data_IF_006804694389
#
_entry.id   IF_006804694389
#
_cell.length_a   1.000
_cell.length_b   1.000
_cell.length_c   1.000
_cell.angle_alpha   90.00
_cell.angle_beta   90.00
_cell.angle_gamma   90.00
#
_symmetry.space_group_name_H-M   'P 1'
#
loop_
_entity.id
_entity.type
_entity.pdbx_description
1 polymer ?
#
# COMPACT_ATOMS: atom_id res chain seq x y z
N UNK A 1 -14.62 0.45 -0.34
CA UNK A 1 -14.24 -0.13 0.88
C UNK A 1 -14.68 -1.74 0.72
N UNK A 2 -15.84 -1.73 0.32
CA UNK A 2 -16.47 -3.24 0.94
C UNK A 2 -15.32 -4.59 -0.02
N UNK A 3 -14.89 -3.97 -0.99
CA UNK A 3 -13.70 -5.02 -1.65
C UNK A 3 -12.34 -4.93 -1.04
N UNK A 4 -12.21 -3.89 -0.61
CA UNK A 4 -10.93 -3.71 0.63
C UNK A 4 -11.17 -4.74 1.69
N UNK A 5 -12.42 -4.63 2.69
CA UNK A 5 -12.53 -5.21 3.68
C UNK A 5 -12.39 -6.89 3.01
N UNK A 6 -13.12 -7.34 2.37
CA UNK A 6 -13.61 -8.57 1.95
C UNK A 6 -12.17 -9.32 1.54
N UNK A 7 -11.34 -8.37 1.02
CA UNK A 7 -9.60 -9.06 0.80
C UNK A 7 -9.12 -9.21 2.28
N UNK A 8 -8.89 -8.21 3.20
CA UNK A 8 -8.41 -8.20 4.61
C UNK A 8 -8.68 -9.13 5.25
N UNK A 9 -10.12 -9.78 5.30
CA UNK A 9 -10.78 -10.34 6.05
C UNK A 9 -10.65 -12.00 5.07
N UNK A 10 -10.17 -12.40 4.08
CA UNK A 10 -10.22 -13.30 3.36
C UNK A 10 -7.98 -13.90 3.64
N UNK A 11 -7.34 -12.61 3.44
CA UNK A 11 -6.15 -12.89 3.87
C UNK A 11 -5.78 -13.89 4.93
N UNK A 12 -5.38 -15.42 5.04
CA UNK A 12 -4.90 -15.88 6.22
C UNK A 12 -3.64 -15.46 6.82
N UNK A 13 -2.74 -14.06 6.47
CA UNK A 13 -1.92 -14.19 6.80
C UNK A 13 -1.80 -12.80 7.35
N UNK A 14 -2.88 -12.04 7.16
CA UNK A 14 -3.61 -11.09 8.59
C UNK A 14 -4.43 -11.49 9.35
N UNK A 15 -3.89 -11.86 10.32
CA UNK A 15 -4.60 -12.66 11.72
C UNK A 15 -4.56 -11.55 12.85
N UNK A 16 -3.40 -10.47 13.03
CA UNK A 16 -2.97 -9.22 13.90
C UNK A 16 -4.36 -8.30 13.63
N UNK A 17 -4.85 -8.23 14.32
CA UNK A 17 -6.37 -7.41 14.19
C UNK A 17 -5.55 -5.52 13.53
N UNK A 18 -4.50 -5.81 14.59
CA UNK A 18 -3.52 -4.42 14.40
C UNK A 18 -2.69 -3.80 13.19
N UNK A 19 -2.12 -4.93 12.26
CA UNK A 19 -1.75 -5.05 11.38
C UNK A 19 -3.41 -4.36 10.25
N UNK A 20 -4.18 -5.00 10.18
CA UNK A 20 -5.68 -4.39 9.43
C UNK A 20 -5.62 -3.06 9.59
N UNK A 21 -5.52 -2.85 11.19
CA UNK A 21 -6.05 -1.39 10.99
C UNK A 21 -4.74 -0.43 10.56
N UNK A 22 -3.42 -0.72 11.46
CA UNK A 22 -2.56 -0.17 10.08
C UNK A 22 -2.85 -0.14 8.48
N UNK A 23 -3.39 -1.04 8.04
CA UNK A 23 -3.35 -1.24 6.38
C UNK A 23 -4.09 -0.23 6.34
N UNK A 24 -5.22 -0.21 6.87
CA UNK A 24 -6.69 0.66 6.72
C UNK A 24 -6.31 1.98 7.20
N UNK A 25 -5.61 2.39 8.21
CA UNK A 25 -5.04 3.82 8.29
C UNK A 25 -4.15 4.40 7.08
N UNK A 26 -3.62 3.31 6.52
CA UNK A 26 -2.56 3.49 5.31
C UNK A 26 -3.49 3.92 4.34
N UNK A 27 -4.36 3.34 3.76
CA UNK A 27 -5.33 3.27 2.52
C UNK A 27 -6.05 4.84 2.85
N UNK A 28 -6.65 5.20 4.62
CA UNK A 28 -7.38 6.12 4.30
C UNK A 28 -6.46 7.30 3.83
N UNK A 29 -5.07 7.09 4.47
CA UNK A 29 -4.42 8.49 4.28
C UNK A 29 -4.01 8.46 2.74
N UNK A 30 -3.60 7.65 2.06
CA UNK A 30 -3.23 7.36 0.24
C UNK A 30 -4.14 7.80 -0.52
N UNK A 31 -5.04 7.31 0.05
CA UNK A 31 -6.61 7.38 -1.14
C UNK A 31 -7.62 8.25 -0.65
N UNK A 32 -7.15 9.69 0.21
CA UNK A 32 -8.14 10.96 0.65
C UNK A 32 -9.65 10.03 0.62
N UNK A 33 -9.32 9.48 1.25
CA UNK A 33 -11.04 8.51 2.47
C UNK A 33 -11.81 7.98 0.99
N UNK A 34 -11.17 7.76 -0.04
CA UNK A 34 -11.76 7.09 -1.09
C UNK A 34 -12.36 5.34 -0.68
N UNK A 35 -11.33 5.27 -0.42
CA UNK A 35 -10.98 3.66 0.00
C UNK A 35 -11.08 2.35 -1.15
N UNK A 36 -10.79 3.52 -2.15
CA UNK A 36 -10.49 2.98 -3.46
C UNK A 36 -8.93 3.33 -4.16
N UNK A 37 -8.72 2.30 -4.77
CA UNK A 37 -6.85 2.34 -5.07
C UNK A 37 -7.23 3.39 -6.60
N UNK A 38 -6.14 4.51 -6.37
CA UNK A 38 -6.50 5.99 -6.76
C UNK A 38 -4.99 6.14 -7.64
N UNK A 39 -4.99 6.64 -8.89
CA UNK A 39 -3.72 6.75 -9.91
C UNK A 39 -3.51 8.44 -8.95
N UNK A 40 -1.49 8.87 -9.05
CA UNK A 40 -1.43 9.93 -8.98
C UNK A 40 -1.91 10.73 -10.22
N UNK A 41 -2.31 12.30 -10.33
CA UNK A 41 -2.78 12.80 -10.74
C UNK A 41 -1.62 14.24 -11.36
N UNK A 42 -1.78 14.52 -12.07
CA UNK A 42 -1.16 15.67 -12.83
C UNK A 42 -1.29 15.82 -14.80
N UNK A 43 -0.86 16.65 -15.41
CA UNK A 43 -0.63 16.71 -16.28
C UNK A 43 0.50 15.68 -17.06
N UNK A 44 0.52 15.16 -18.01
CA UNK A 44 1.67 13.81 -18.71
C UNK A 44 3.31 14.99 -18.32
N UNK A 45 3.47 16.24 -18.28
CA UNK A 45 4.77 17.05 -18.09
C UNK A 45 5.07 17.16 -17.13
N UNK A 46 4.01 16.58 -16.02
CA UNK A 46 4.63 16.66 -14.15
C UNK A 46 5.20 15.47 -13.83
N UNK A 47 4.99 14.56 -14.57
CA UNK A 47 5.86 13.26 -14.70
C UNK A 47 6.81 13.24 -15.36
N UNK A 48 7.37 14.23 -16.18
CA UNK A 48 8.82 14.23 -16.73
C UNK A 48 9.74 13.35 -15.92
N UNK A 49 9.85 13.83 -14.70
CA UNK A 49 10.25 13.79 -13.21
C UNK A 49 10.86 12.55 -13.37
N UNK A 50 9.93 11.56 -13.75
CA UNK A 50 10.07 10.47 -13.53
C UNK A 50 10.84 9.20 -14.69
N UNK A 51 10.96 10.11 -16.21
CA UNK A 51 11.33 9.12 -17.02
C UNK A 51 12.91 9.21 -17.29
N UNK A 52 13.15 8.55 -18.00
CA UNK A 52 14.55 7.70 -18.31
C UNK A 52 15.38 8.87 -18.11
N UNK A 53 16.49 8.66 -18.21
CA UNK A 53 18.10 10.23 -17.56
C UNK A 53 17.95 11.04 -16.78
N UNK A 54 16.76 11.08 -16.14
CA UNK A 54 16.80 11.93 -15.00
C UNK A 54 17.00 11.29 -13.70
N UNK A 55 17.41 12.52 -12.98
CA UNK A 55 17.83 11.48 -11.64
C UNK A 55 16.60 10.48 -11.04
N UNK A 56 15.44 11.08 -10.89
CA UNK A 56 14.66 10.31 -10.40
C UNK A 56 14.30 9.07 -10.97
N UNK A 57 14.29 9.32 -12.33
CA UNK A 57 14.07 8.03 -13.34
C UNK A 57 14.73 6.59 -13.43
N UNK A 58 15.89 7.16 -13.38
CA UNK A 58 17.24 6.17 -12.72
C UNK A 58 17.60 5.77 -11.46
N UNK A 59 16.78 6.10 -10.42
CA UNK A 59 16.55 5.43 -9.11
C UNK A 59 15.09 4.43 -9.36
N UNK A 60 14.21 4.87 -10.19
CA UNK A 60 12.78 4.12 -10.90
C UNK A 60 13.26 2.86 -11.29
N UNK A 61 14.26 2.76 -12.58
CA UNK A 61 14.60 2.08 -13.25
C UNK A 61 14.22 2.46 -14.33
N UNK A 62 13.90 3.70 -14.60
CA UNK A 62 13.19 4.40 -15.94
C UNK A 62 13.83 3.65 -16.94
N UNK A 63 13.36 3.24 -17.89
CA UNK A 63 14.70 2.82 -19.44
C UNK A 63 14.03 3.84 -20.71
N UNK A 64 12.41 3.94 -20.24
CA UNK A 64 11.78 4.70 -21.51
C UNK A 64 11.72 6.46 -21.43
N UNK A 65 11.68 6.90 -22.12
CA UNK A 65 11.23 8.73 -21.93
C UNK A 65 9.74 8.83 -21.88
N UNK A 66 8.84 7.60 -21.86
CA UNK A 66 7.32 7.74 -21.50
C UNK A 66 7.32 7.12 -20.07
N UNK A 67 8.07 6.47 -19.54
CA UNK A 67 7.91 5.55 -18.32
C UNK A 67 7.23 6.35 -16.95
N UNK A 68 7.42 7.63 -17.36
CA UNK A 68 7.21 8.58 -16.02
C UNK A 68 5.33 8.58 -16.01
N UNK A 69 4.99 8.82 -16.84
CA UNK A 69 3.59 8.80 -16.88
C UNK A 69 2.97 7.03 -16.85
N UNK A 70 3.99 6.15 -17.78
CA UNK A 70 3.63 4.56 -17.79
C UNK A 70 3.25 4.28 -16.56
N UNK A 71 4.55 4.40 -15.58
CA UNK A 71 4.93 3.71 -14.33
C UNK A 71 4.33 4.92 -12.86
N UNK A 72 3.77 5.93 -13.10
CA UNK A 72 3.19 6.82 -12.06
C UNK A 72 2.60 6.65 -11.18
N UNK A 73 2.20 6.67 -9.83
CA UNK A 73 1.87 6.39 -8.32
C UNK A 73 0.19 5.88 -8.57
N UNK A 74 0.25 4.56 -8.39
CA UNK A 74 -0.98 3.89 -8.45
C UNK A 74 -1.45 2.90 -6.84
N UNK A 75 -2.38 2.62 -7.05
CA UNK A 75 -2.88 1.60 -5.93
C UNK A 75 -3.29 1.73 -4.29
N UNK A 76 -3.44 1.51 -3.03
CA UNK A 76 -3.60 2.08 -2.20
C UNK A 76 -2.36 2.44 -1.14
N UNK A 77 -1.38 2.17 -1.90
CA UNK A 77 -0.36 2.73 -1.33
C UNK A 77 0.85 3.23 -2.31
N UNK A 78 0.19 3.49 -3.24
CA UNK A 78 0.78 4.63 -4.21
C UNK A 78 2.56 4.15 -4.70
N UNK A 79 2.51 2.57 -5.53
CA UNK A 79 3.70 2.24 -6.17
C UNK A 79 3.99 3.00 -7.44
N UNK A 80 5.63 3.17 -7.49
CA UNK A 80 5.73 4.47 -8.60
C UNK A 80 6.80 3.64 -9.56
N UNK A 81 7.43 3.97 -10.53
CA UNK A 81 8.88 3.44 -10.95
C UNK A 81 8.50 2.31 -11.67
N UNK A 82 9.04 1.93 -12.94
CA UNK A 82 9.03 1.10 -13.26
C UNK A 82 9.63 -0.11 -12.79
N UNK A 83 11.18 -0.29 -12.08
CA UNK A 83 11.73 -0.75 -11.19
C UNK A 83 10.69 -1.81 -9.90
N UNK A 84 9.48 -0.79 -9.55
CA UNK A 84 9.10 -1.29 -8.14
C UNK A 84 7.93 -2.51 -9.22
N UNK A 85 7.33 -1.56 -10.22
CA UNK A 85 6.32 -3.10 -10.89
C UNK A 85 6.45 -3.85 -11.20
N UNK A 86 7.77 -4.15 -11.96
CA UNK A 86 8.61 -5.40 -12.61
C UNK A 86 8.76 -6.52 -11.05
N UNK A 87 9.49 -5.50 -9.99
CA UNK A 87 9.30 -6.30 -9.04
C UNK A 87 8.17 -7.08 -8.44
N UNK A 88 7.38 -6.31 -8.10
CA UNK A 88 6.14 -6.59 -7.32
C UNK A 88 4.96 -7.38 -7.96
N UNK A 89 5.12 -7.34 -9.42
CA UNK A 89 4.44 -8.42 -10.92
C UNK A 89 5.02 -9.65 -10.58
N UNK A 90 6.43 -9.56 -10.58
CA UNK A 90 7.31 -11.18 -10.21
C UNK A 90 7.03 -11.94 -8.74
N UNK A 91 6.67 -10.71 -7.85
CA UNK A 91 6.71 -11.33 -6.26
C UNK A 91 5.27 -11.66 -5.92
N UNK A 92 4.29 -11.42 -6.87
CA UNK A 92 2.98 -11.79 -6.58
C UNK A 92 2.56 -12.87 -7.74
N UNK A 93 3.40 -13.06 -8.30
CA UNK A 93 3.02 -14.78 -9.23
C UNK A 93 2.62 -13.79 -10.55
N UNK A 94 2.53 -12.69 -11.05
CA UNK A 94 2.05 -12.29 -12.14
C UNK A 94 2.81 -12.13 -13.67
N UNK A 95 3.56 -12.69 -13.51
CA UNK A 95 4.93 -12.42 -14.40
C UNK A 95 5.06 -10.64 -14.82
N UNK A 96 4.74 -10.49 -16.31
CA UNK A 96 5.07 -9.21 -16.70
C UNK A 96 3.80 -8.51 -16.76
N UNK A 97 2.60 -8.54 -15.95
CA UNK A 97 1.42 -8.22 -15.69
C UNK A 97 1.23 -6.70 -15.67
N UNK A 98 1.75 -6.42 -14.48
CA UNK A 98 2.30 -5.19 -14.15
C UNK A 98 3.17 -3.90 -14.91
N UNK A 99 3.97 -4.75 -15.69
CA UNK A 99 5.09 -3.92 -16.57
C UNK A 99 4.44 -3.51 -17.82
N UNK A 100 2.89 -4.51 -18.75
CA UNK A 100 2.25 -4.73 -20.18
C UNK A 100 1.23 -3.87 -19.38
N UNK A 101 0.54 -3.96 -18.58
CA UNK A 101 -0.40 -3.41 -18.04
C UNK A 101 -0.19 -2.53 -16.60
N UNK A 102 0.02 -1.78 -16.07
CA UNK A 102 0.43 -1.02 -14.60
C UNK A 102 -1.01 -0.85 -14.49
N UNK A 103 -2.30 -0.27 -15.05
CA UNK A 103 -3.10 -0.01 -14.61
C UNK A 103 -3.84 -1.30 -13.85
N UNK A 104 -3.19 -2.43 -13.80
CA UNK A 104 -4.04 -3.19 -13.14
C UNK A 104 -3.67 -3.21 -11.43
N UNK A 105 -3.11 -1.89 -11.23
CA UNK A 105 -2.29 -1.65 -9.90
C UNK A 105 -3.73 -1.09 -9.15
N UNK A 106 -4.81 -0.33 -10.24
CA UNK A 106 -6.03 0.13 -9.54
C UNK A 106 -6.76 -0.62 -9.65
N UNK A 107 -7.16 -2.03 -10.05
CA UNK A 107 -7.75 -3.02 -9.74
C UNK A 107 -7.74 -3.17 -7.98
N UNK A 108 -8.86 -3.41 -7.18
CA UNK A 108 -8.69 -3.41 -5.77
C UNK A 108 -8.30 -4.71 -4.91
N UNK A 109 -8.34 -5.45 -6.00
CA UNK A 109 -7.57 -6.89 -5.37
C UNK A 109 -6.14 -7.36 -5.50
N UNK A 110 -5.69 -6.75 -7.00
CA UNK A 110 -4.58 -6.23 -7.09
C UNK A 110 -3.53 -5.32 -6.46
N UNK A 111 -4.67 -4.02 -5.77
CA UNK A 111 -3.61 -3.05 -5.53
C UNK A 111 -3.45 -3.87 -3.29
N UNK A 112 -4.39 -4.51 -3.02
CA UNK A 112 -4.52 -5.70 -1.85
C UNK A 112 -3.61 -6.08 -1.72
N UNK A 113 -3.40 -7.10 -2.82
CA UNK A 113 -1.73 -7.97 -3.05
C UNK A 113 -0.39 -7.05 -3.02
N UNK A 114 -0.65 -5.91 -3.50
CA UNK A 114 0.62 -4.83 -3.34
C UNK A 114 1.09 -4.51 -2.40
N UNK A 115 -0.44 -3.95 -1.32
CA UNK A 115 -0.11 -4.09 -0.16
C UNK A 115 0.57 -4.68 0.61
N UNK A 116 -0.52 -5.35 0.66
CA UNK A 116 -0.27 -6.92 2.39
C UNK A 116 0.92 -7.37 1.79
N UNK A 117 1.40 -7.59 0.76
CA UNK A 117 2.99 -8.55 0.30
C UNK A 117 3.92 -7.18 0.82
N UNK A 118 4.29 -5.81 0.29
CA UNK A 118 4.77 -5.22 -0.07
C UNK A 118 4.51 -4.50 2.10
N UNK A 119 4.13 -4.33 2.40
CA UNK A 119 3.90 -4.58 4.05
C UNK A 119 4.47 -5.32 4.98
N UNK A 120 4.14 -6.56 4.52
CA UNK A 120 4.95 -7.91 5.00
C UNK A 120 6.34 -8.44 4.90
N UNK A 121 6.42 -8.12 3.71
CA UNK A 121 8.03 -8.29 2.78
C UNK A 121 9.23 -7.77 2.89
N UNK A 122 8.20 -6.32 3.83
CA UNK A 122 9.30 -5.13 3.49
C UNK A 122 10.10 -4.66 2.43
N UNK A 123 9.12 -4.62 1.05
CA UNK A 123 9.29 -4.52 -0.44
C UNK A 123 9.17 -2.93 -0.31
N UNK A 124 8.72 -1.99 0.04
CA UNK A 124 8.81 -0.43 -0.13
C UNK A 124 9.55 -0.01 0.43
N UNK A 125 10.28 -0.22 1.42
CA UNK A 125 11.11 0.70 2.12
C UNK A 125 12.24 -0.78 2.99
N UNK A 126 11.90 -1.76 2.69
CA UNK A 126 13.19 -2.65 3.61
C UNK A 126 12.15 -3.18 5.16
N UNK A 127 11.82 -2.28 5.70
CA UNK A 127 10.72 -2.45 6.92
C UNK A 127 9.12 -2.80 6.89
N UNK A 128 8.83 -3.32 7.79
CA UNK A 128 8.13 -4.66 7.67
C UNK A 128 6.95 -4.01 8.69
N UNK A 129 5.95 -4.83 8.84
CA UNK A 129 5.18 -4.72 9.62
C UNK A 129 5.31 -5.73 10.90
N UNK A 130 5.70 -6.38 11.58
CA UNK A 130 6.80 -7.11 11.91
C UNK A 130 7.60 -6.07 12.90
N UNK A 131 8.11 -5.86 12.08
CA UNK A 131 9.31 -4.62 12.91
C UNK A 131 8.04 -3.15 14.38
N UNK A 132 7.24 -3.28 13.54
CA UNK A 132 6.77 -2.49 14.64
C UNK A 132 5.31 -2.54 15.15
N UNK A 133 4.69 -4.02 14.71
CA UNK A 133 3.21 -4.30 15.16
C UNK A 133 3.54 -5.87 15.56
N UNK A 134 3.90 -6.45 16.43
CA UNK A 134 4.05 -7.69 16.64
C UNK A 134 3.60 -8.07 17.92
N UNK A 135 3.86 -9.16 18.90
CA UNK A 135 3.37 -9.95 20.18
C UNK A 135 3.47 -9.30 21.38
N UNK A 136 4.75 -8.39 21.62
CA UNK A 136 5.44 -7.24 22.38
C UNK A 136 5.19 -5.85 21.92
N UNK A 137 4.81 -5.46 20.71
CA UNK A 137 4.68 -3.76 20.61
C UNK A 137 3.68 -3.56 19.49
N UNK A 138 3.10 -2.19 19.90
CA UNK A 138 2.40 -1.83 18.49
C UNK A 138 2.27 -0.45 18.27
N UNK A 139 3.65 -0.15 17.56
CA UNK A 139 4.46 1.19 17.05
C UNK A 139 3.94 1.78 15.91
N UNK A 140 2.07 2.35 15.87
CA UNK A 140 1.82 2.65 14.37
C UNK A 140 2.34 4.14 13.81
N UNK A 141 3.01 4.81 14.63
CA UNK A 141 4.23 5.88 14.37
C UNK A 141 4.90 5.62 13.87
N UNK A 142 5.90 4.60 14.11
CA UNK A 142 6.79 4.23 13.10
C UNK A 142 6.89 3.49 11.90
N UNK A 143 5.61 2.42 12.33
CA UNK A 143 5.15 1.67 11.51
C UNK A 143 5.22 3.03 9.97
N UNK A 144 5.04 4.47 9.68
CA UNK A 144 4.99 5.00 8.67
C UNK A 144 6.62 4.42 7.76
N UNK A 145 7.30 4.75 8.45
CA UNK A 145 8.15 3.87 8.09
C UNK A 145 8.23 2.81 6.78
N UNK A 146 7.25 1.95 6.29
CA UNK A 146 6.93 0.87 5.95
C UNK A 146 6.79 1.26 4.78
N UNK A 147 6.11 2.78 4.34
CA UNK A 147 5.98 3.31 3.05
C UNK A 147 6.31 4.79 2.43
N UNK A 148 6.89 5.58 3.70
CA UNK A 148 7.00 7.11 3.03
C UNK A 148 7.71 7.80 4.27
N UNK A 149 8.34 7.11 5.34
CA UNK A 149 9.73 7.82 6.43
C UNK A 149 8.60 7.81 7.33
N UNK A 150 8.47 9.07 7.80
CA UNK A 150 7.42 9.45 8.98
C UNK A 150 6.55 10.65 8.64
N UNK A 151 6.03 10.72 7.59
CA UNK A 151 5.53 12.08 7.22
C UNK A 151 3.96 11.25 7.08
N UNK A 152 3.44 12.65 7.57
CA UNK A 152 2.49 12.02 8.52
C UNK A 152 1.83 11.55 9.30
N UNK A 153 2.99 10.84 10.30
CA UNK A 153 2.77 10.00 10.75
C UNK A 153 2.16 9.88 12.22
N UNK A 154 1.85 11.20 12.83
CA UNK A 154 0.80 11.34 13.68
C UNK A 154 -0.44 10.98 13.06
N UNK A 155 -0.95 11.89 12.51
CA UNK A 155 -2.16 11.26 11.04
C UNK A 155 -2.34 9.74 11.31
N UNK A 156 -1.88 8.96 10.64
CA UNK A 156 -2.04 7.98 10.31
C UNK A 156 -2.13 6.84 11.45
N UNK A 157 -1.10 7.51 12.68
CA UNK A 157 -1.45 6.53 13.38
C UNK A 157 -2.80 6.85 14.41
N UNK A 158 -3.31 8.00 14.34
CA UNK A 158 -4.61 8.37 14.68
C UNK A 158 -5.60 7.17 14.47
N UNK A 159 -5.52 7.35 12.81
CA UNK A 159 -6.48 6.72 12.02
C UNK A 159 -6.68 5.08 12.43
N UNK A 160 -5.22 4.71 12.65
CA UNK A 160 -5.10 3.48 12.98
C UNK A 160 -5.67 3.00 14.43
N UNK A 161 -5.18 3.77 15.13
CA UNK A 161 -5.88 3.68 16.81
C UNK A 161 -7.64 3.68 16.78
N UNK A 162 -7.94 4.34 15.81
CA UNK A 162 -9.71 4.44 16.04
C UNK A 162 -10.23 2.93 14.70
N UNK A 163 -9.08 2.96 14.19
CA UNK A 163 -9.63 1.72 13.66
C UNK A 163 -9.72 0.38 14.38
N UNK A 164 -8.80 0.47 14.97
CA UNK A 164 -8.46 -0.48 15.90
C UNK A 164 -9.32 -1.12 17.19
N UNK A 165 -9.88 0.31 17.81
CA UNK A 165 -10.98 0.10 18.44
C UNK A 165 -12.15 -0.38 17.82
N UNK A 166 -12.87 0.12 16.71
CA UNK A 166 -13.90 -0.09 16.43
C UNK A 166 -13.69 -1.84 15.54
N UNK A 167 -12.99 -1.99 14.68
CA UNK A 167 -12.73 -3.82 14.46
C UNK A 167 -12.73 -4.60 16.06
N UNK A 168 -12.36 -4.28 16.86
CA UNK A 168 -12.39 -4.79 18.38
C UNK A 168 -13.88 -5.24 18.89
N UNK A 169 -14.41 -3.96 18.80
CA UNK A 169 -15.88 -4.14 18.92
C UNK A 169 -16.48 -4.90 18.06
N UNK A 170 -16.61 -4.65 16.97
CA UNK A 170 -17.28 -5.35 15.71
C UNK A 170 -17.36 -7.59 16.04
N UNK A 171 -15.58 -7.70 16.58
CA UNK A 171 -15.46 -8.70 16.97
C UNK A 171 -16.27 -9.07 17.82
N UNK A 172 -16.29 -8.40 19.21
CA UNK A 172 -17.01 -9.02 20.37
C UNK A 172 -18.30 -8.70 20.23
N UNK A 173 -19.19 -8.06 19.82
CA UNK A 173 -20.54 -7.50 19.39
C UNK A 173 -20.88 -9.57 18.75
N UNK A 174 -19.82 -10.09 17.46
CA UNK A 174 -19.94 -11.03 17.02
C UNK A 174 -20.15 -12.35 17.47
N UNK A 175 -19.51 -12.28 19.12
CA UNK A 175 -19.05 -13.37 19.41
C UNK A 175 -20.56 -13.38 21.08
N UNK A 176 -21.40 -12.05 20.84
CA UNK A 176 -22.62 -12.77 21.98
C UNK A 176 -23.86 -13.44 21.26
N UNK A 177 -24.29 -14.66 21.61
CA UNK A 177 -25.17 -15.57 21.14
C UNK A 177 -26.59 -14.57 21.48
N UNK A 178 -27.26 -14.98 20.88
CA UNK A 178 -28.65 -13.84 20.62
C UNK A 178 -29.61 -15.01 21.52
#
# INVERSE_FOLDING_TARGET
>A
MAKLLGCIAADPNISDVRWASYMLATVKHECADTWTPVPERGPDAYFDKYNAGTPLGIRLGSTNPDDGFRFRGRGYVQITGRANYDRLSRALEMGDQLIDDPDLALNPEIAYRIMSYGMRAGAFSGKKLGDYINGNMCDYYNGRKIINGLDRAGTIRDYAQKLEQMLRNISLDATTPA
#
